data_IF_199564076696
#
_entry.id   IF_199564076696
#
_cell.length_a   1.000
_cell.length_b   1.000
_cell.length_c   1.000
_cell.angle_alpha   90.00
_cell.angle_beta   90.00
_cell.angle_gamma   90.00
#
_symmetry.space_group_name_H-M   'P 1'
#
loop_
_entity.id
_entity.type
_entity.pdbx_description
1 polymer ?
#
# COMPACT_ATOMS: atom_id res chain seq x y z
N UNK A 1 17.03 11.54 40.20
CA UNK A 1 15.90 11.14 39.56
C UNK A 1 15.34 11.98 38.55
N UNK A 2 15.26 11.11 37.57
CA UNK A 2 15.33 11.64 36.39
C UNK A 2 13.89 11.33 36.16
N UNK A 3 12.76 12.44 35.93
CA UNK A 3 11.71 11.53 35.38
C UNK A 3 11.36 11.14 34.01
N UNK A 4 11.24 9.82 34.05
CA UNK A 4 10.95 9.14 32.48
C UNK A 4 9.71 9.90 32.53
N UNK A 5 9.69 10.65 31.26
CA UNK A 5 8.53 11.30 30.60
C UNK A 5 7.87 10.32 30.05
N UNK A 6 6.58 10.17 30.12
CA UNK A 6 5.61 8.47 29.80
C UNK A 6 5.00 8.96 28.68
N UNK A 7 5.58 8.45 27.30
CA UNK A 7 5.34 8.13 26.43
C UNK A 7 3.78 8.28 25.77
N UNK A 8 3.14 9.36 25.53
CA UNK A 8 1.80 9.78 25.24
C UNK A 8 1.53 9.02 24.43
N UNK A 9 0.74 7.44 24.37
CA UNK A 9 0.46 6.88 23.42
C UNK A 9 -1.23 7.45 23.11
N UNK A 10 -1.37 7.86 21.73
CA UNK A 10 -2.72 8.13 21.47
C UNK A 10 -3.24 6.71 20.63
N UNK A 11 -4.21 6.58 20.91
CA UNK A 11 -5.39 5.55 20.46
C UNK A 11 -6.15 6.23 19.59
N UNK A 12 -6.19 5.63 18.14
CA UNK A 12 -7.00 5.62 17.37
C UNK A 12 -7.91 4.90 16.71
N UNK A 13 -9.23 4.98 16.69
CA UNK A 13 -10.32 3.98 15.99
C UNK A 13 -10.66 4.35 14.40
N UNK A 14 -10.28 3.99 13.74
CA UNK A 14 -10.73 3.99 12.41
C UNK A 14 -12.57 3.29 12.02
N UNK A 15 -13.09 3.41 11.64
CA UNK A 15 -14.36 2.88 10.80
C UNK A 15 -13.84 2.46 9.47
N UNK A 16 -13.69 3.52 8.60
CA UNK A 16 -13.56 2.89 7.60
C UNK A 16 -11.99 1.60 7.32
N UNK A 17 -12.75 1.26 6.33
CA UNK A 17 -12.21 -0.35 5.99
C UNK A 17 -12.08 0.02 4.18
N UNK A 18 -12.22 0.70 3.66
CA UNK A 18 -11.95 0.86 2.68
C UNK A 18 -10.69 1.78 1.92
N UNK A 19 -10.39 2.74 3.05
CA UNK A 19 -8.98 3.11 2.71
C UNK A 19 -7.49 2.85 4.36
N UNK A 20 -7.13 1.34 3.33
CA UNK A 20 -6.05 0.81 3.99
C UNK A 20 -5.12 2.37 4.31
N UNK A 21 -4.90 2.87 3.40
CA UNK A 21 -3.69 3.98 3.70
C UNK A 21 -4.07 4.89 5.11
N UNK A 22 -5.11 4.78 5.86
CA UNK A 22 -4.95 5.41 7.10
C UNK A 22 -5.04 4.40 8.24
N UNK A 23 -4.32 3.38 8.19
CA UNK A 23 -4.01 2.57 9.05
C UNK A 23 -2.85 2.40 9.34
N UNK A 24 -1.80 3.45 8.85
CA UNK A 24 -0.75 3.40 9.28
C UNK A 24 -0.62 4.76 9.89
N UNK A 25 0.59 5.33 11.24
CA UNK A 25 0.51 6.69 11.34
C UNK A 25 0.71 7.76 10.20
N UNK A 26 1.57 7.45 9.63
CA UNK A 26 1.95 8.30 8.02
C UNK A 26 0.77 8.55 7.71
N UNK A 27 -0.03 7.86 7.31
CA UNK A 27 -1.01 7.58 6.59
C UNK A 27 -2.03 8.60 7.10
N UNK A 28 -2.74 8.18 8.10
CA UNK A 28 -3.33 9.25 8.72
C UNK A 28 -2.89 11.29 8.96
N UNK A 29 -1.51 11.06 9.45
CA UNK A 29 -0.85 12.73 9.19
C UNK A 29 -0.56 13.00 7.81
N UNK A 30 -0.23 12.27 6.97
CA UNK A 30 -0.78 13.05 5.52
C UNK A 30 -1.85 13.39 5.21
N UNK A 31 -3.36 12.33 5.45
CA UNK A 31 -4.64 12.96 5.29
C UNK A 31 -4.57 14.26 6.02
N UNK A 32 -4.23 14.33 7.55
CA UNK A 32 -4.33 15.63 8.60
C UNK A 32 -4.24 16.50 8.14
N UNK A 33 -2.23 16.74 7.23
CA UNK A 33 -1.37 17.50 6.83
C UNK A 33 -2.25 17.94 5.01
N UNK A 34 -3.03 17.42 4.44
CA UNK A 34 -3.71 17.72 2.93
C UNK A 34 -4.98 18.43 3.85
N UNK A 35 -5.91 18.23 4.71
CA UNK A 35 -7.01 18.49 5.11
C UNK A 35 -6.39 20.30 5.27
N UNK A 36 -5.67 20.10 6.42
CA UNK A 36 -4.88 21.61 6.42
C UNK A 36 -4.31 22.57 5.32
N UNK A 37 -4.42 21.86 4.24
CA UNK A 37 -3.94 22.83 2.41
C UNK A 37 -2.51 22.60 2.68
N UNK A 38 -1.60 21.92 3.75
CA UNK A 38 -0.12 21.38 3.46
C UNK A 38 0.09 20.43 2.27
N UNK A 39 0.48 20.87 1.26
CA UNK A 39 0.45 19.69 0.04
C UNK A 39 1.18 18.62 0.38
N UNK A 40 0.62 17.40 -0.20
CA UNK A 40 1.99 16.40 -0.25
C UNK A 40 3.28 16.20 -1.14
N UNK A 41 4.14 15.60 -1.02
CA UNK A 41 5.14 15.82 -2.18
C UNK A 41 5.10 14.94 -3.50
N UNK A 42 5.42 15.25 -4.46
CA UNK A 42 5.18 14.73 -5.39
C UNK A 42 5.69 13.10 -5.65
N UNK A 43 4.51 11.89 -5.64
CA UNK A 43 4.73 11.18 -5.34
C UNK A 43 5.02 10.67 -7.04
N UNK A 44 5.02 11.19 -8.00
CA UNK A 44 5.00 10.99 -9.55
C UNK A 44 6.20 10.89 -10.35
N UNK A 45 7.18 11.47 -9.06
CA UNK A 45 8.51 11.20 -9.84
C UNK A 45 8.97 9.67 -9.48
N UNK A 46 8.59 8.72 -8.58
CA UNK A 46 8.86 7.80 -8.48
C UNK A 46 7.68 6.02 -9.16
N UNK A 47 6.89 6.88 -9.74
CA UNK A 47 5.50 5.97 -9.52
C UNK A 47 5.70 5.39 -11.62
N UNK A 48 5.96 4.35 -11.45
CA UNK A 48 5.48 4.45 -13.00
C UNK A 48 4.00 3.83 -13.39
N UNK A 49 3.49 3.62 -15.05
CA UNK A 49 2.37 3.64 -14.87
C UNK A 49 2.00 2.60 -16.33
N UNK A 50 1.06 2.24 -16.79
CA UNK A 50 1.11 1.12 -17.50
C UNK A 50 2.04 1.97 -18.93
N UNK A 51 2.71 0.97 -19.57
CA UNK A 51 3.58 0.99 -20.82
C UNK A 51 4.43 1.64 -20.59
N UNK A 52 5.19 2.24 -19.72
CA UNK A 52 6.34 2.90 -19.05
C UNK A 52 6.99 2.20 -17.70
N UNK A 53 8.66 2.32 -17.75
CA UNK A 53 9.66 1.54 -17.01
C UNK A 53 10.41 2.28 -16.26
N UNK A 54 10.11 3.10 -14.95
CA UNK A 54 11.14 4.22 -14.49
C UNK A 54 12.31 3.18 -14.33
N UNK A 55 13.35 4.56 -13.88
CA UNK A 55 14.37 3.80 -13.73
C UNK A 55 14.97 3.43 -12.55
N UNK A 56 15.40 1.99 -12.94
CA UNK A 56 15.40 0.72 -11.75
C UNK A 56 17.20 0.57 -11.17
N UNK A 57 17.58 1.27 -11.34
CA UNK A 57 19.27 1.12 -11.02
C UNK A 57 19.74 -0.12 -11.23
N UNK A 58 19.45 -1.09 -12.15
CA UNK A 58 20.05 -2.71 -12.31
C UNK A 58 19.57 -3.39 -11.18
N UNK A 59 18.19 -2.79 -10.38
CA UNK A 59 17.63 -3.81 -9.39
C UNK A 59 16.64 -4.72 -10.34
N UNK A 60 16.65 -5.69 -10.12
CA UNK A 60 15.66 -6.59 -10.98
C UNK A 60 15.59 -8.09 -9.99
N UNK A 61 14.48 -8.20 -10.09
CA UNK A 61 13.76 -9.48 -9.81
C UNK A 61 12.94 -10.33 -10.97
N UNK A 62 13.54 -11.76 -10.42
CA UNK A 62 13.03 -12.83 -11.79
C UNK A 62 12.18 -13.48 -11.36
N UNK A 63 10.69 -13.71 -11.61
CA UNK A 63 9.74 -14.39 -11.31
C UNK A 63 9.72 -15.93 -11.95
N UNK A 64 9.98 -16.91 -11.44
CA UNK A 64 9.86 -18.25 -11.89
C UNK A 64 8.28 -18.74 -12.08
N UNK A 65 8.42 -19.29 -13.73
CA UNK A 65 6.64 -19.63 -14.02
C UNK A 65 6.36 -20.28 -13.28
N UNK A 66 6.66 -21.53 -12.53
CA UNK A 66 6.20 -22.44 -11.35
C UNK A 66 5.45 -21.63 -10.30
N UNK A 67 5.48 -20.13 -10.06
CA UNK A 67 4.93 -19.68 -8.93
C UNK A 67 3.62 -19.14 -9.27
N UNK A 68 2.93 -19.22 -10.67
CA UNK A 68 2.08 -18.43 -11.23
C UNK A 68 0.93 -19.72 -10.11
N UNK A 69 1.04 -21.22 -9.57
CA UNK A 69 0.18 -21.81 -9.46
C UNK A 69 -0.14 -22.04 -7.31
N UNK A 70 1.44 -21.05 -6.91
CA UNK A 70 1.74 -21.14 -5.71
C UNK A 70 1.57 -19.38 -5.26
N UNK A 71 1.73 -18.46 -5.71
CA UNK A 71 1.91 -17.41 -5.22
C UNK A 71 2.40 -16.57 -6.47
N UNK A 72 1.42 -15.96 -6.80
CA UNK A 72 2.34 -15.49 -8.73
C UNK A 72 2.40 -14.41 -8.39
N UNK A 73 2.50 -13.47 -7.56
CA UNK A 73 2.48 -11.92 -8.02
C UNK A 73 3.65 -11.80 -7.35
N UNK A 74 5.02 -10.27 -7.96
CA UNK A 74 5.49 -9.97 -6.57
C UNK A 74 5.36 -8.55 -7.14
N UNK A 75 5.71 -7.92 -6.15
CA UNK A 75 6.00 -5.81 -6.18
C UNK A 75 7.24 -5.66 -5.33
N UNK A 76 8.26 -5.26 -5.79
CA UNK A 76 9.20 -4.64 -5.47
C UNK A 76 9.92 -3.18 -4.99
N UNK A 77 10.21 -2.13 -4.13
CA UNK A 77 10.72 -1.02 -4.27
C UNK A 77 12.32 -1.17 -3.23
N UNK A 78 12.81 -0.07 -3.36
CA UNK A 78 13.73 -0.17 -2.68
C UNK A 78 13.90 1.77 -1.86
N UNK A 79 13.93 1.83 -0.45
CA UNK A 79 13.88 2.70 0.61
C UNK A 79 15.46 3.45 0.63
N UNK A 80 15.68 4.88 0.29
CA UNK A 80 17.12 5.66 0.34
C UNK A 80 17.00 6.62 1.24
N UNK A 81 18.34 7.29 1.71
CA UNK A 81 18.31 9.38 2.01
C UNK A 81 18.82 9.05 3.08
N UNK A 82 18.09 8.22 4.18
CA UNK A 82 18.94 8.59 5.45
C UNK A 82 18.37 7.07 6.68
N UNK A 83 18.92 7.32 7.84
CA UNK A 83 19.18 5.73 8.85
C UNK A 83 18.05 5.79 8.88
N UNK A 84 17.28 4.65 9.25
CA UNK A 84 16.27 4.29 10.14
C UNK A 84 16.25 4.38 11.46
N UNK A 85 15.50 5.17 12.03
CA UNK A 85 15.67 5.12 13.76
C UNK A 85 14.14 4.17 14.07
N UNK A 86 14.61 4.11 15.26
CA UNK A 86 13.61 2.95 16.34
C UNK A 86 12.19 3.54 15.94
N UNK A 87 11.77 4.84 15.68
CA UNK A 87 10.35 5.20 15.57
C UNK A 87 9.72 4.38 14.05
N UNK A 88 10.95 4.99 13.10
CA UNK A 88 10.47 4.71 11.87
C UNK A 88 10.40 2.95 11.56
N UNK A 89 11.60 1.87 12.45
CA UNK A 89 11.12 0.83 12.69
C UNK A 89 9.83 0.03 12.63
N UNK A 90 9.22 0.84 13.83
CA UNK A 90 8.29 0.01 14.88
C UNK A 90 6.92 0.13 13.44
N UNK A 91 7.03 1.91 13.07
CA UNK A 91 5.77 2.40 12.28
C UNK A 91 5.90 1.49 10.81
N UNK A 92 7.10 0.59 10.60
CA UNK A 92 7.02 -0.17 9.47
C UNK A 92 6.79 -1.40 9.95
N UNK A 93 6.97 -1.82 11.08
CA UNK A 93 6.35 -3.66 11.70
C UNK A 93 4.87 -3.46 11.75
N UNK A 94 4.50 -2.41 12.33
CA UNK A 94 3.24 -1.95 12.60
C UNK A 94 2.21 -2.11 11.31
N UNK A 95 3.12 -0.95 10.22
CA UNK A 95 2.00 -0.53 8.70
C UNK A 95 2.34 -2.30 8.09
N UNK A 96 3.22 -3.07 8.52
CA UNK A 96 3.51 -4.47 7.43
C UNK A 96 2.32 -5.66 7.88
N UNK A 97 1.94 -5.35 9.49
CA UNK A 97 1.51 -5.72 10.34
C UNK A 97 -0.20 -6.01 10.05
N UNK A 98 -0.73 -4.64 9.51
CA UNK A 98 -1.93 -4.29 9.23
C UNK A 98 -2.81 -4.65 8.04
N UNK A 99 -1.00 -4.13 7.13
CA UNK A 99 -1.88 -4.60 5.78
C UNK A 99 -1.60 -5.85 5.38
N UNK A 100 -0.31 -6.33 6.22
CA UNK A 100 -0.84 -8.24 5.69
C UNK A 100 -2.07 -9.22 6.63
N UNK A 101 -2.51 -8.81 7.89
CA UNK A 101 -3.54 -9.11 8.55
C UNK A 101 -4.71 -8.89 8.02
N UNK A 102 -4.90 -7.56 7.75
CA UNK A 102 -6.18 -6.92 7.29
C UNK A 102 -6.64 -6.77 5.82
N UNK A 103 -5.83 -6.12 4.93
CA UNK A 103 -6.12 -6.06 3.48
C UNK A 103 -5.15 -7.64 3.41
N UNK A 104 -4.41 -8.08 3.50
CA UNK A 104 -3.57 -9.37 2.88
C UNK A 104 -4.52 -10.40 3.77
N UNK A 105 -5.59 -10.31 3.92
CA UNK A 105 -6.42 -11.84 4.85
C UNK A 105 -5.43 -12.70 5.60
N UNK A 106 -5.02 -11.88 6.46
CA UNK A 106 -4.14 -12.90 7.14
C UNK A 106 -2.53 -13.63 6.41
N UNK A 107 -2.01 -12.57 5.34
CA UNK A 107 -0.75 -13.03 4.92
C UNK A 107 -1.44 -13.95 3.89
N UNK A 108 -2.80 -14.74 3.35
CA UNK A 108 -2.96 -15.14 2.42
C UNK A 108 -2.79 -14.29 1.39
N UNK A 109 -3.91 -13.19 0.88
CA UNK A 109 -3.79 -12.54 -0.43
C UNK A 109 -2.42 -11.59 -0.33
N UNK A 110 -2.01 -11.22 0.34
CA UNK A 110 -0.78 -10.35 0.67
C UNK A 110 -0.16 -10.50 1.88
N UNK A 111 1.07 -10.36 1.71
CA UNK A 111 2.63 -10.60 2.45
C UNK A 111 3.33 -9.82 2.41
N UNK A 112 4.22 -8.89 3.35
CA UNK A 112 5.24 -7.55 2.59
C UNK A 112 6.42 -8.01 3.77
N UNK A 113 7.59 -8.57 3.29
CA UNK A 113 9.11 -8.25 3.22
C UNK A 113 9.69 -7.02 3.59
N UNK A 114 10.68 -7.19 4.42
CA UNK A 114 11.84 -5.40 4.50
C UNK A 114 12.92 -6.15 4.77
N UNK A 115 14.27 -5.82 3.57
CA UNK A 115 15.47 -6.17 3.81
C UNK A 115 16.46 -5.06 3.60
N UNK A 116 17.60 -5.27 4.25
CA UNK A 116 18.84 -4.60 4.17
C UNK A 116 19.30 -4.53 2.67
N UNK A 117 18.96 -3.57 1.78
CA UNK A 117 19.14 -3.69 0.56
C UNK A 117 21.05 -3.42 -0.19
N UNK A 118 21.44 -2.71 0.69
CA UNK A 118 22.81 -2.77 0.91
C UNK A 118 23.58 -4.20 0.77
N UNK A 119 22.92 -5.44 1.53
CA UNK A 119 23.34 -6.97 1.75
C UNK A 119 23.05 -7.69 0.54
N UNK A 120 22.18 -6.99 -0.19
CA UNK A 120 21.28 -7.80 -1.07
C UNK A 120 22.49 -8.06 -3.14
N UNK A 121 23.02 -8.72 -3.38
CA UNK A 121 23.17 -9.28 -4.71
C UNK A 121 22.25 -9.43 -5.67
N UNK A 122 21.73 -8.55 -6.74
CA UNK A 122 20.79 -8.57 -7.57
C UNK A 122 21.41 -9.19 -9.07
N UNK A 123 20.41 -9.97 -9.16
CA UNK A 123 19.54 -9.67 -9.56
C UNK A 123 18.91 -10.60 -8.63
N UNK A 124 17.27 -10.61 -7.61
CA UNK A 124 16.83 -11.02 -6.84
C UNK A 124 15.86 -12.42 -7.45
N UNK A 125 15.84 -13.62 -7.03
CA UNK A 125 15.27 -14.65 -7.62
C UNK A 125 13.97 -14.81 -6.79
N UNK A 126 12.85 -14.91 -7.19
CA UNK A 126 11.32 -15.39 -6.35
C UNK A 126 11.10 -16.66 -7.42
N UNK A 127 11.19 -17.83 -6.26
CA UNK A 127 11.24 -19.12 -7.20
C UNK A 127 10.57 -20.29 -6.18
N UNK A 128 10.34 -21.29 -7.06
CA UNK A 128 9.50 -22.60 -6.44
C UNK A 128 10.52 -23.73 -6.22
N UNK A 129 10.48 -23.91 -4.78
CA UNK A 129 11.43 -24.67 -4.17
C UNK A 129 11.37 -25.75 -3.36
N UNK A 130 11.73 -26.96 -3.45
CA UNK A 130 11.66 -28.02 -2.65
C UNK A 130 11.69 -28.24 -1.08
N UNK A 131 10.56 -28.18 -0.58
CA UNK A 131 10.99 -27.67 0.72
C UNK A 131 11.42 -28.65 2.01
N UNK A 132 11.65 -29.63 1.36
CA UNK A 132 12.58 -31.07 2.07
C UNK A 132 13.83 -30.79 1.85
N UNK A 133 14.23 -30.18 1.60
CA UNK A 133 15.35 -29.92 0.49
C UNK A 133 16.07 -28.65 0.96
N UNK A 134 15.54 -27.66 0.99
CA UNK A 134 15.74 -25.91 1.30
C UNK A 134 16.04 -25.82 2.48
N UNK A 135 16.94 -25.30 2.69
CA UNK A 135 17.50 -24.98 4.25
C UNK A 135 17.84 -23.33 4.72
N UNK A 136 17.31 -22.63 5.35
CA UNK A 136 18.01 -21.25 5.70
C UNK A 136 17.51 -20.83 7.44
N UNK A 137 18.50 -20.07 8.04
CA UNK A 137 18.32 -19.44 8.97
C UNK A 137 17.22 -18.36 9.59
N UNK A 138 15.85 -19.08 9.88
CA UNK A 138 14.66 -18.05 10.02
C UNK A 138 14.94 -17.26 11.22
N UNK A 139 14.10 -15.67 10.49
CA UNK A 139 14.25 -14.97 11.57
C UNK A 139 14.01 -14.93 12.75
N UNK A 140 14.90 -14.60 14.03
CA UNK A 140 15.39 -14.89 15.69
C UNK A 140 15.42 -16.75 16.05
N UNK A 141 16.00 -16.97 14.77
CA UNK A 141 16.84 -18.47 15.09
C UNK A 141 18.17 -18.18 15.00
N UNK A 142 19.20 -19.30 15.42
CA UNK A 142 19.99 -20.14 15.31
C UNK A 142 20.98 -20.46 14.71
N UNK A 143 20.14 -21.96 14.27
CA UNK A 143 20.32 -22.46 13.18
C UNK A 143 19.49 -22.88 12.41
N UNK A 144 19.96 -23.28 11.09
CA UNK A 144 18.95 -23.48 10.35
C UNK A 144 18.17 -24.63 10.11
N UNK A 145 17.02 -24.42 9.20
CA UNK A 145 15.75 -25.43 9.12
C UNK A 145 15.83 -25.05 7.94
N UNK A 146 14.83 -27.16 7.34
CA UNK A 146 13.97 -27.15 6.26
C UNK A 146 12.80 -25.95 5.98
N UNK A 147 12.18 -25.71 5.19
CA UNK A 147 11.57 -24.98 4.84
C UNK A 147 10.04 -26.09 5.75
N UNK A 148 9.98 -26.81 5.47
CA UNK A 148 9.11 -27.99 5.75
C UNK A 148 9.35 -27.82 7.20
N UNK A 149 10.40 -27.83 8.62
CA UNK A 149 10.85 -27.70 9.67
C UNK A 149 10.28 -26.27 10.23
N UNK A 150 10.41 -25.22 9.47
CA UNK A 150 9.59 -23.88 9.68
C UNK A 150 8.50 -23.75 9.68
N UNK A 151 7.48 -24.46 8.97
CA UNK A 151 6.34 -24.87 8.89
C UNK A 151 5.39 -25.51 9.99
N UNK A 152 6.22 -26.41 10.55
CA UNK A 152 5.87 -27.42 11.87
C UNK A 152 6.44 -26.34 13.28
N UNK A 153 7.59 -26.20 13.36
CA UNK A 153 8.35 -26.09 14.54
C UNK A 153 8.71 -24.44 14.80
N UNK A 154 8.65 -24.00 13.51
CA UNK A 154 9.20 -22.10 13.93
C UNK A 154 7.46 -21.53 14.55
N UNK A 155 7.22 -20.59 15.14
CA UNK A 155 6.29 -19.99 15.53
C UNK A 155 5.46 -19.29 14.53
N UNK A 156 5.89 -18.22 13.55
CA UNK A 156 5.30 -17.94 12.38
C UNK A 156 4.74 -19.23 11.48
N UNK A 157 5.60 -19.94 11.33
CA UNK A 157 5.12 -21.06 10.59
C UNK A 157 3.71 -21.48 10.98
N UNK A 158 3.76 -22.08 12.76
CA UNK A 158 2.34 -22.06 13.05
C UNK A 158 1.04 -21.55 12.57
N UNK A 159 1.23 -20.05 13.12
CA UNK A 159 0.66 -18.88 12.54
C UNK A 159 0.40 -19.01 11.21
N UNK A 160 0.74 -19.31 10.20
CA UNK A 160 0.62 -19.09 8.86
C UNK A 160 0.95 -20.49 8.08
N UNK A 161 1.41 -21.44 8.36
CA UNK A 161 1.76 -22.52 7.66
C UNK A 161 0.69 -23.25 6.93
N UNK A 162 -0.48 -22.96 7.38
CA UNK A 162 -1.75 -23.44 6.41
C UNK A 162 -1.73 -22.91 5.02
N UNK A 163 -1.11 -21.80 5.17
CA UNK A 163 -1.06 -21.39 3.34
C UNK A 163 -0.51 -22.35 2.66
N UNK A 164 0.50 -22.74 2.85
CA UNK A 164 1.56 -23.58 2.09
C UNK A 164 1.15 -24.82 2.30
N UNK A 165 0.56 -25.28 3.31
CA UNK A 165 0.90 -26.77 3.95
C UNK A 165 0.63 -27.88 2.44
N UNK A 166 -0.35 -27.45 1.88
CA UNK A 166 -0.74 -28.28 0.62
C UNK A 166 -0.08 -28.36 -0.68
N UNK A 167 1.08 -27.33 -0.39
CA UNK A 167 1.66 -27.00 -1.99
C UNK A 167 3.11 -27.89 -1.84
N UNK A 168 3.05 -28.64 -3.20
CA UNK A 168 4.40 -29.84 -3.24
C UNK A 168 5.73 -28.81 -3.37
N UNK A 169 5.47 -27.51 -3.64
CA UNK A 169 6.77 -26.51 -3.61
C UNK A 169 6.60 -25.01 -2.64
N UNK A 170 7.66 -24.56 -2.44
CA UNK A 170 7.45 -23.67 -1.44
C UNK A 170 7.84 -22.11 -2.12
N UNK A 171 7.41 -21.39 -2.11
CA UNK A 171 7.94 -19.95 -2.96
C UNK A 171 9.02 -19.51 -1.42
N UNK A 172 10.56 -18.73 -2.50
CA UNK A 172 11.22 -18.76 -1.92
C UNK A 172 11.94 -17.68 -2.33
N UNK A 173 12.33 -16.65 -1.39
CA UNK A 173 13.54 -15.63 -2.37
C UNK A 173 15.10 -15.55 -2.24
N UNK A 174 15.68 -15.70 -3.17
CA UNK A 174 17.10 -16.06 -2.44
C UNK A 174 17.64 -14.49 -3.75
N UNK A 175 19.07 -14.18 -3.15
CA UNK A 175 19.33 -13.36 -4.46
C UNK A 175 20.82 -13.99 -5.47
N UNK A 176 21.58 -13.35 -6.01
CA UNK A 176 21.81 -13.51 -7.20
C UNK A 176 22.88 -14.75 -6.38
N UNK A 177 24.18 -14.71 -5.22
CA UNK A 177 24.85 -15.61 -4.73
C UNK A 177 23.87 -16.46 -3.87
N UNK A 178 22.66 -16.21 -4.31
CA UNK A 178 22.13 -18.09 -3.15
C UNK A 178 21.70 -17.92 -1.66
N UNK A 179 21.96 -16.32 -0.91
CA UNK A 179 21.97 -15.91 -0.03
C UNK A 179 20.02 -15.53 0.10
N UNK A 180 19.13 -16.86 1.00
CA UNK A 180 17.93 -16.65 1.17
C UNK A 180 17.61 -15.09 1.79
N UNK A 181 16.55 -14.71 1.03
CA UNK A 181 16.24 -13.57 2.03
C UNK A 181 14.72 -13.69 2.87
N UNK A 182 13.62 -14.19 2.19
CA UNK A 182 12.50 -14.97 3.09
C UNK A 182 11.86 -16.32 2.43
N UNK A 183 11.40 -16.99 3.22
CA UNK A 183 9.38 -17.81 2.81
C UNK A 183 8.47 -17.17 2.97
N UNK A 184 8.39 -16.91 1.50
CA UNK A 184 7.22 -15.90 2.00
C UNK A 184 5.37 -17.08 1.98
N UNK A 185 4.50 -16.42 2.67
CA UNK A 185 4.72 -15.74 3.13
C UNK A 185 4.47 -15.63 4.72
N UNK A 186 5.62 -16.64 5.03
CA UNK A 186 5.82 -17.28 6.59
C UNK A 186 6.52 -16.08 7.40
N UNK A 187 7.95 -16.13 6.75
CA UNK A 187 9.19 -15.37 7.61
C UNK A 187 10.51 -15.32 7.00
N UNK A 188 11.07 -14.06 7.21
CA UNK A 188 12.22 -13.50 6.79
C UNK A 188 13.35 -14.44 7.57
N UNK A 189 14.69 -14.14 6.42
CA UNK A 189 15.63 -15.25 7.37
C UNK A 189 16.85 -13.88 8.19
N UNK A 190 17.22 -14.48 9.17
CA UNK A 190 18.21 -14.22 10.07
C UNK A 190 19.38 -13.21 9.32
N UNK A 191 19.65 -13.64 8.54
CA UNK A 191 20.80 -13.06 7.27
C UNK A 191 20.52 -11.61 7.07
N UNK A 192 19.80 -11.61 6.21
CA UNK A 192 18.94 -10.18 4.71
C UNK A 192 17.77 -9.89 5.84
N UNK A 193 17.02 -10.22 6.08
CA UNK A 193 15.55 -9.81 6.75
C UNK A 193 15.90 -9.46 8.28
N UNK A 194 16.57 -9.38 8.42
CA UNK A 194 16.88 -8.81 9.62
C UNK A 194 17.16 -6.58 9.94
N UNK A 195 16.24 -5.91 9.78
CA UNK A 195 16.24 -4.79 9.44
C UNK A 195 16.20 -4.25 11.06
N UNK A 196 17.30 -3.17 11.08
CA UNK A 196 17.69 -2.35 12.48
C UNK A 196 18.04 -1.31 11.95
N UNK A 197 17.67 -0.38 13.66
CA UNK A 197 18.49 1.06 13.54
C UNK A 197 19.49 1.24 13.04
N UNK A 198 19.51 2.41 12.02
CA UNK A 198 20.29 2.83 11.74
C UNK A 198 21.07 2.32 10.08
N UNK A 199 20.66 1.21 9.47
CA UNK A 199 20.14 0.55 8.83
C UNK A 199 19.72 1.68 7.47
N UNK A 200 19.84 1.94 6.40
CA UNK A 200 19.99 3.30 5.04
C UNK A 200 19.30 2.96 4.61
N UNK A 201 19.53 1.77 3.86
CA UNK A 201 18.73 1.31 2.37
C UNK A 201 17.80 0.09 2.71
N UNK A 202 16.29 0.06 2.78
CA UNK A 202 15.91 -1.14 2.72
C UNK A 202 15.16 -1.33 1.32
N UNK A 203 15.32 -2.55 1.19
CA UNK A 203 14.21 -3.08 0.14
C UNK A 203 12.46 -3.62 1.06
N UNK A 204 11.64 -3.05 -0.08
CA UNK A 204 10.49 -3.53 0.23
C UNK A 204 10.15 -4.80 -0.90
N UNK A 205 9.82 -5.71 -0.03
CA UNK A 205 9.03 -6.56 -0.89
C UNK A 205 7.17 -7.22 -0.70
N UNK A 206 6.67 -6.96 -1.86
CA UNK A 206 4.96 -7.91 -1.27
C UNK A 206 5.03 -8.62 -2.42
N UNK A 207 4.47 -9.57 -1.67
CA UNK A 207 4.26 -11.14 -3.08
C UNK A 207 2.40 -11.41 -2.41
N UNK A 208 1.64 -12.01 -3.20
CA UNK A 208 -0.01 -12.54 -3.11
C UNK A 208 -0.14 -13.25 -4.59
N UNK A 209 -1.40 -12.95 -4.19
CA UNK A 209 -2.41 -13.95 -5.17
C UNK A 209 -3.35 -12.88 -6.05
N UNK A 210 -2.94 -11.37 -5.82
CA UNK A 210 -3.89 -10.37 -6.26
C UNK A 210 -2.71 -9.33 -6.41
N UNK A 211 -2.35 -8.68 -8.03
CA UNK A 211 -1.03 -8.03 -8.56
C UNK A 211 -1.62 -6.52 -8.17
N UNK A 212 -3.04 -5.82 -8.04
CA UNK A 212 -4.04 -5.01 -7.81
C UNK A 212 -3.46 -4.45 -6.31
N UNK A 213 -3.80 -5.79 -5.92
CA UNK A 213 -3.91 -5.20 -4.44
C UNK A 213 -2.22 -5.01 -3.57
N UNK A 214 -1.09 -5.73 -4.38
CA UNK A 214 0.08 -5.95 -4.38
C UNK A 214 0.43 -4.07 -4.74
N UNK A 215 0.34 -3.84 -5.72
CA UNK A 215 0.30 -2.64 -6.24
C UNK A 215 0.03 -1.24 -5.49
N UNK A 216 -1.20 -1.29 -4.72
CA UNK A 216 -1.80 -0.60 -3.53
C UNK A 216 -0.75 -0.61 -2.64
N UNK A 217 -0.73 -1.38 -2.09
CA UNK A 217 -0.27 -2.05 -0.81
C UNK A 217 1.19 -0.66 -0.95
N UNK A 218 2.09 -1.57 -2.15
CA UNK A 218 3.57 -0.85 -2.21
C UNK A 218 3.07 0.61 -2.84
N UNK A 219 1.98 1.08 -2.72
CA UNK A 219 1.92 3.00 -3.24
C UNK A 219 1.73 3.29 -2.04
N UNK A 220 1.08 2.83 -1.05
CA UNK A 220 1.11 3.00 0.40
C UNK A 220 2.23 2.86 1.10
N UNK A 221 3.28 2.28 1.12
CA UNK A 221 4.26 2.01 2.04
C UNK A 221 5.15 2.75 1.21
N UNK A 222 5.43 3.54 -0.02
CA UNK A 222 6.17 3.87 -0.72
C UNK A 222 5.93 5.48 -0.01
N UNK A 223 4.05 5.98 -0.68
CA UNK A 223 4.10 7.47 -0.02
C UNK A 223 4.38 7.81 1.23
N UNK A 224 3.99 6.38 2.17
CA UNK A 224 4.05 6.99 4.18
C UNK A 224 5.83 7.06 4.12
N UNK A 225 6.84 6.41 3.29
CA UNK A 225 8.70 6.87 3.06
C UNK A 225 8.76 7.98 2.70
N UNK A 226 7.95 8.29 1.33
CA UNK A 226 8.12 9.86 1.02
C UNK A 226 7.84 10.92 1.85
N UNK A 227 6.79 11.04 2.81
CA UNK A 227 6.06 11.84 3.42
C UNK A 227 6.88 12.02 4.86
N UNK A 228 7.71 10.95 4.85
CA UNK A 228 8.86 11.15 6.28
C UNK A 228 10.17 11.36 5.43
N UNK A 229 10.20 11.80 4.10
CA UNK A 229 11.53 12.48 3.34
C UNK A 229 12.58 11.36 2.85
N UNK A 230 12.03 10.01 2.68
CA UNK A 230 12.91 8.91 2.11
C UNK A 230 12.50 9.33 0.61
N UNK A 231 13.93 9.01 0.07
CA UNK A 231 14.04 8.33 -1.00
C UNK A 231 13.37 6.96 -2.12
N UNK A 232 12.40 7.23 -3.06
CA UNK A 232 12.23 6.07 -3.24
C UNK A 232 12.26 5.60 -4.89
N UNK A 233 13.49 4.32 -4.70
CA UNK A 233 13.87 4.15 -5.90
C UNK A 233 13.28 2.39 -6.82
N UNK A 234 12.71 2.89 -7.38
CA UNK A 234 11.74 1.73 -8.39
C UNK A 234 12.47 0.00 -7.90
N UNK A 235 11.77 -0.74 -8.34
CA UNK A 235 12.68 -2.28 -8.77
C UNK A 235 11.99 -2.81 -10.07
N UNK A 236 12.34 -3.28 -10.90
CA UNK A 236 12.01 -4.00 -12.13
C UNK A 236 11.80 -5.29 -11.63
N UNK A 237 10.67 -5.74 -11.79
CA UNK A 237 10.30 -6.95 -11.38
C UNK A 237 9.51 -7.92 -12.89
N UNK A 238 10.40 -9.24 -13.44
CA UNK A 238 10.06 -9.90 -14.42
C UNK A 238 9.12 -11.12 -14.12
N UNK A 239 7.85 -10.78 -14.79
CA UNK A 239 6.96 -11.94 -14.41
C UNK A 239 6.76 -12.72 -15.57
N UNK A 240 7.03 -14.08 -15.56
CA UNK A 240 7.20 -15.10 -17.44
C UNK A 240 5.79 -15.24 -17.65
N UNK A 241 4.67 -14.58 -17.08
CA UNK A 241 3.50 -14.40 -17.30
C UNK A 241 2.45 -13.27 -17.50
N UNK A 242 1.47 -12.98 -17.99
CA UNK A 242 0.70 -11.83 -17.92
C UNK A 242 -0.16 -11.37 -16.30
N UNK A 243 0.09 -10.21 -15.91
CA UNK A 243 0.14 -9.83 -14.79
C UNK A 243 -1.61 -9.03 -14.84
N UNK A 244 -2.07 -8.55 -15.84
CA UNK A 244 -2.82 -7.52 -15.90
C UNK A 244 -2.21 -6.42 -16.47
N UNK A 245 -1.16 -6.09 -15.88
CA UNK A 245 -0.59 -4.26 -15.57
C UNK A 245 0.86 -4.89 -16.75
N UNK A 246 1.18 -6.03 -17.11
CA UNK A 246 2.34 -6.44 -17.91
C UNK A 246 3.12 -7.43 -17.82
N UNK A 247 4.00 -7.89 -18.38
CA UNK A 247 5.23 -9.13 -17.55
C UNK A 247 6.39 -8.30 -16.98
N UNK A 248 6.56 -6.94 -17.37
CA UNK A 248 7.55 -6.16 -17.10
C UNK A 248 7.32 -4.99 -16.09
N UNK A 249 7.15 -4.89 -15.02
CA UNK A 249 6.78 -3.71 -14.44
C UNK A 249 7.64 -3.34 -13.10
N UNK A 250 8.20 -1.79 -12.67
CA UNK A 250 8.67 -1.37 -11.63
C UNK A 250 7.65 -0.73 -11.07
N UNK A 251 7.69 -1.36 -9.25
CA UNK A 251 6.86 -0.48 -8.89
C UNK A 251 7.61 0.55 -7.71
N UNK A 252 7.29 1.28 -7.34
CA UNK A 252 6.00 1.54 -6.80
C UNK A 252 4.57 2.06 -8.91
N UNK A 253 3.73 1.46 -8.73
CA UNK A 253 3.30 1.60 -9.79
C UNK A 253 1.88 2.25 -9.38
N UNK A 254 1.33 3.46 -10.43
CA UNK A 254 0.00 4.56 -10.91
C UNK A 254 -0.71 3.44 -11.29
N UNK A 255 -1.72 2.61 -11.02
CA UNK A 255 -3.05 2.14 -11.73
C UNK A 255 -4.51 2.96 -11.73
N UNK A 256 -4.49 3.91 -10.82
CA UNK A 256 -5.76 4.39 -10.51
C UNK A 256 -6.34 4.66 -11.46
N UNK A 257 -8.21 4.78 -12.18
CA UNK A 257 -8.22 5.24 -13.35
C UNK A 257 -9.38 6.64 -12.51
N UNK A 258 -9.41 7.42 -13.05
CA UNK A 258 -9.89 8.92 -13.17
C UNK A 258 -11.54 8.48 -12.87
N UNK A 259 -12.05 8.83 -11.84
CA UNK A 259 -13.35 9.22 -11.71
C UNK A 259 -14.36 11.11 -12.26
N UNK A 260 -15.37 11.09 -12.97
CA UNK A 260 -16.24 11.74 -12.85
C UNK A 260 -17.77 12.03 -12.06
N UNK A 261 -17.92 13.00 -11.58
CA UNK A 261 -18.90 13.95 -11.15
C UNK A 261 -19.26 15.28 -11.76
N UNK A 262 -21.00 15.42 -11.78
CA UNK A 262 -21.37 16.77 -11.97
C UNK A 262 -21.43 17.76 -10.61
N UNK A 263 -21.40 19.45 -10.89
CA UNK A 263 -21.23 20.17 -9.66
C UNK A 263 -22.94 19.66 -9.25
N UNK A 264 -23.78 19.57 -10.70
CA UNK A 264 -25.25 19.66 -10.32
C UNK A 264 -25.31 18.75 -9.37
N UNK A 265 -25.03 17.60 -9.69
CA UNK A 265 -25.33 16.04 -9.01
C UNK A 265 -24.70 15.91 -7.46
N UNK A 266 -23.13 16.68 -7.30
CA UNK A 266 -22.33 16.82 -5.94
C UNK A 266 -23.81 18.16 -5.43
N UNK A 267 -23.72 18.79 -5.40
CA UNK A 267 -24.73 20.11 -4.95
C UNK A 267 -26.37 19.30 -4.49
N UNK A 268 -26.55 18.83 -4.98
CA UNK A 268 -28.23 18.61 -5.14
C UNK A 268 -28.23 17.17 -4.45
N UNK A 269 -26.94 16.26 -4.22
CA UNK A 269 -26.64 15.53 -3.16
C UNK A 269 -26.20 15.51 -1.89
N UNK A 270 -25.81 16.56 -1.81
CA UNK A 270 -25.52 17.47 -0.68
C UNK A 270 -26.08 18.35 0.77
N UNK A 271 -27.76 18.50 -0.60
CA UNK A 271 -28.10 20.18 0.26
C UNK A 271 -27.56 21.09 0.30
N UNK A 272 -26.32 21.32 -0.86
CA UNK A 272 -25.76 22.56 -0.56
C UNK A 272 -25.67 23.29 -2.10
N UNK A 273 -25.40 24.48 -1.88
CA UNK A 273 -24.44 25.64 -2.55
C UNK A 273 -23.30 25.63 -2.96
N UNK A 274 -22.39 24.40 -3.53
CA UNK A 274 -21.34 24.82 -3.50
C UNK A 274 -20.82 25.26 -4.97
N UNK A 275 -19.57 26.40 -5.48
CA UNK A 275 -19.06 26.54 -6.19
C UNK A 275 -18.32 25.75 -6.74
N UNK A 276 -17.67 25.36 -8.40
CA UNK A 276 -16.55 24.82 -8.76
C UNK A 276 -15.28 24.61 -7.81
N UNK A 277 -15.03 26.61 -7.12
CA UNK A 277 -13.61 26.29 -6.76
C UNK A 277 -13.51 25.88 -5.56
N UNK A 278 -14.72 25.65 -4.66
CA UNK A 278 -14.94 25.38 -3.19
C UNK A 278 -14.56 23.62 -3.24
N UNK A 279 -15.55 22.94 -4.16
CA UNK A 279 -15.80 22.00 -5.08
C UNK A 279 -14.19 20.93 -5.28
N UNK A 280 -13.39 21.72 -5.86
CA UNK A 280 -12.27 21.54 -6.39
C UNK A 280 -11.44 21.62 -5.00
N UNK A 281 -11.12 22.45 -4.24
CA UNK A 281 -10.38 22.57 -2.69
C UNK A 281 -11.10 21.38 -2.12
N UNK A 282 -12.21 21.21 -1.74
CA UNK A 282 -12.35 20.00 -0.74
C UNK A 282 -11.83 18.46 -1.05
N UNK A 283 -12.01 18.80 -2.39
CA UNK A 283 -11.52 16.95 -3.30
C UNK A 283 -9.54 17.07 -2.90
N UNK A 284 -9.41 18.62 -3.19
CA UNK A 284 -7.80 18.52 -3.17
C UNK A 284 -6.92 18.13 -1.88
N UNK A 285 -8.03 18.79 -0.53
CA UNK A 285 -7.75 17.75 0.70
C UNK A 285 -7.78 16.78 1.18
N UNK A 286 -8.48 15.98 -0.03
CA UNK A 286 -8.75 14.40 0.15
C UNK A 286 -7.50 14.22 -0.61
N UNK A 287 -6.44 14.96 -1.29
CA UNK A 287 -5.48 14.16 -1.88
C UNK A 287 -5.66 14.04 -3.23
N UNK A 288 -6.32 14.37 -4.02
CA UNK A 288 -6.75 13.83 -5.57
C UNK A 288 -6.39 15.48 -6.47
N UNK A 289 -6.43 14.70 -7.44
CA UNK A 289 -6.06 15.65 -8.56
C UNK A 289 -7.25 15.97 -9.21
N UNK A 290 -7.54 16.98 -9.55
CA UNK A 290 -8.99 17.83 -9.97
C UNK A 290 -8.85 18.27 -11.67
N UNK A 291 -9.28 18.10 -12.23
CA UNK A 291 -9.79 18.93 -13.91
C UNK A 291 -10.62 18.91 -13.40
N UNK A 292 -11.48 20.30 -14.43
CA UNK A 292 -12.76 21.24 -14.29
C UNK A 292 -13.15 21.60 -15.52
N UNK A 293 -13.91 21.06 -16.59
CA UNK A 293 -14.63 21.43 -17.81
C UNK A 293 -16.37 21.92 -17.51
N UNK A 294 -16.04 22.91 -18.23
CA UNK A 294 -17.67 23.35 -18.41
C UNK A 294 -18.56 22.45 -19.40
N UNK A 295 -19.44 22.37 -18.83
CA UNK A 295 -20.53 21.07 -19.96
C UNK A 295 -21.88 22.21 -20.03
N UNK A 296 -22.68 20.91 -20.72
CA UNK A 296 -24.28 22.03 -21.11
C UNK A 296 -24.85 20.68 -20.28
N UNK A 297 -26.04 20.92 -19.72
CA UNK A 297 -26.48 19.50 -19.49
C UNK A 297 -28.12 20.19 -19.32
N UNK A 298 -29.18 19.64 -20.55
CA UNK A 298 -30.32 20.17 -20.58
C UNK A 298 -30.73 22.31 -21.10
N UNK A 299 -29.25 22.28 -21.88
CA UNK A 299 -29.81 23.67 -21.85
C UNK A 299 -28.69 24.50 -20.42
N UNK A 300 -28.94 23.67 -19.77
CA UNK A 300 -27.89 24.89 -18.49
C UNK A 300 -26.29 24.49 -18.36
N UNK A 301 -25.55 25.82 -17.84
CA UNK A 301 -24.27 25.42 -18.07
C UNK A 301 -23.69 24.65 -16.58
N UNK A 302 -23.06 23.83 -16.56
CA UNK A 302 -22.74 22.74 -15.43
C UNK A 302 -21.23 22.67 -15.57
N UNK A 303 -20.35 22.31 -14.27
CA UNK A 303 -18.94 21.55 -14.00
C UNK A 303 -19.03 20.27 -14.03
N UNK A 304 -18.49 19.89 -15.04
CA UNK A 304 -17.61 18.52 -14.77
C UNK A 304 -16.32 18.44 -14.47
N UNK A 305 -16.49 17.38 -12.82
CA UNK A 305 -14.95 17.27 -12.19
C UNK A 305 -14.22 16.02 -12.96
N UNK A 306 -13.02 15.57 -13.13
CA UNK A 306 -12.58 14.78 -13.62
C UNK A 306 -11.54 14.67 -12.45
N UNK A 307 -11.50 13.66 -11.92
CA UNK A 307 -10.81 13.47 -10.14
C UNK A 307 -10.19 12.32 -10.55
N UNK A 308 -8.98 12.45 -10.17
CA UNK A 308 -7.81 11.11 -10.07
C UNK A 308 -7.37 11.00 -8.89
N UNK A 309 -7.62 9.63 -8.34
CA UNK A 309 -7.51 9.66 -7.00
C UNK A 309 -5.91 9.47 -6.65
N UNK A 310 -4.96 9.85 -5.40
CA UNK A 310 -3.91 9.77 -5.18
C UNK A 310 -3.37 8.75 -5.03
N UNK A 311 -2.81 8.41 -5.37
CA UNK A 311 -1.79 7.05 -5.70
C UNK A 311 -1.79 5.68 -4.49
N UNK A 312 -2.20 6.14 -3.32
CA UNK A 312 -2.72 4.96 -2.14
C UNK A 312 -3.89 4.37 -1.97
N UNK A 313 -4.53 4.96 -2.97
CA UNK A 313 -5.90 5.16 -2.82
C UNK A 313 -6.54 4.20 -4.00
N UNK A 314 -7.39 2.92 -3.70
CA UNK A 314 -8.12 2.85 -4.98
C UNK A 314 -9.49 2.30 -4.80
N UNK A 315 -10.13 3.55 -3.80
CA UNK A 315 -11.56 3.59 -3.22
C UNK A 315 -12.67 4.81 -4.39
N UNK A 316 -12.33 4.55 -5.12
CA UNK A 316 -12.99 5.74 -6.90
C UNK A 316 -14.01 4.73 -7.28
N UNK A 317 -14.88 3.73 -6.90
CA UNK A 317 -15.89 2.60 -8.22
C UNK A 317 -16.83 3.90 -8.86
N UNK A 318 -17.30 4.73 -8.88
CA UNK A 318 -18.15 5.49 -8.96
C UNK A 318 -18.33 6.75 -8.52
N UNK A 319 -19.17 8.46 -8.88
CA UNK A 319 -19.44 9.23 -8.72
C UNK A 319 -19.89 10.08 -7.65
N UNK A 320 -20.35 8.77 -6.65
CA UNK A 320 -20.98 8.83 -5.15
C UNK A 320 -19.10 8.73 -4.41
N UNK A 321 -18.79 8.47 -4.88
CA UNK A 321 -17.23 8.12 -3.83
C UNK A 321 -16.80 9.46 -3.92
N UNK A 322 -16.78 10.61 -5.05
CA UNK A 322 -16.43 11.62 -5.51
C UNK A 322 -16.99 12.58 -4.74
N UNK A 323 -17.98 12.06 -4.28
CA UNK A 323 -19.31 13.29 -3.62
C UNK A 323 -18.98 12.93 -2.05
N UNK A 324 -18.80 11.99 -1.70
CA UNK A 324 -18.40 11.60 -0.39
C UNK A 324 -16.81 12.72 -0.32
N UNK A 325 -16.17 12.09 -1.20
CA UNK A 325 -14.56 13.14 -0.69
C UNK A 325 -14.96 14.51 -0.26
N UNK A 326 -15.90 15.34 -1.62
CA UNK A 326 -15.97 16.49 -1.34
C UNK A 326 -16.93 17.17 0.22
N UNK A 327 -17.49 16.04 0.69
CA UNK A 327 -18.56 16.12 1.65
C UNK A 327 -17.26 16.35 2.91
N UNK A 328 -16.31 15.28 2.90
CA UNK A 328 -15.52 15.43 4.24
C UNK A 328 -14.27 16.27 3.93
N UNK A 329 -13.71 16.62 2.66
CA UNK A 329 -13.04 17.46 2.27
C UNK A 329 -13.29 19.03 2.73
N UNK A 330 -14.72 19.51 2.68
CA UNK A 330 -15.01 20.46 2.66
C UNK A 330 -15.69 20.20 4.60
N UNK A 331 -15.67 19.54 5.10
CA UNK A 331 -15.39 19.09 6.66
C UNK A 331 -17.04 19.13 7.05
N UNK A 332 -17.34 18.17 8.01
CA UNK A 332 -18.64 17.98 7.91
C UNK A 332 -19.45 18.91 9.15
N UNK A 333 -18.72 19.54 9.66
CA UNK A 333 -19.32 21.39 10.04
C UNK A 333 -19.86 21.82 9.18
N UNK A 334 -19.49 21.95 7.65
CA UNK A 334 -20.09 22.82 7.22
C UNK A 334 -21.38 22.73 6.70
N UNK A 335 -22.32 21.63 7.12
CA UNK A 335 -23.72 20.79 6.93
C UNK A 335 -24.29 21.19 7.75
N UNK A 336 -25.62 21.36 7.57
CA UNK A 336 -26.61 22.04 8.54
C UNK A 336 -27.50 21.18 8.65
N UNK A 337 -27.92 20.04 9.75
CA UNK A 337 -28.78 18.85 9.60
C UNK A 337 -29.91 19.24 9.24
N UNK A 338 -31.07 18.79 8.40
CA UNK A 338 -32.13 19.01 8.37
C UNK A 338 -33.39 17.97 8.70
N UNK A 339 -34.56 18.54 9.06
CA UNK A 339 -35.63 17.55 9.57
C UNK A 339 -35.82 17.35 8.06
N UNK A 340 -36.05 15.79 7.38
CA UNK A 340 -36.45 15.31 6.32
C UNK A 340 -38.23 16.07 6.15
N UNK A 341 -38.55 16.09 5.10
CA UNK A 341 -40.55 16.32 5.41
C UNK A 341 -40.96 15.18 5.30
N UNK A 342 -41.38 15.00 6.26
CA UNK A 342 -42.42 13.74 6.48
C UNK A 342 -43.84 14.12 5.39
N UNK A 343 -44.40 13.16 4.98
CA UNK A 343 -45.96 12.77 4.42
C UNK A 343 -46.53 12.26 5.50
N UNK A 344 -46.04 11.57 6.11
CA UNK A 344 -46.71 10.53 7.05
C UNK A 344 -46.60 10.81 8.35
N UNK A 345 -47.58 11.14 9.27
CA UNK A 345 -47.16 11.43 11.04
C UNK A 345 -47.83 10.02 11.69
N UNK A 346 -46.95 9.88 12.38
CA UNK A 346 -47.67 8.39 13.17
C UNK A 346 -48.12 8.93 14.47
N UNK A 347 -49.35 8.35 14.97
CA UNK A 347 -49.88 8.20 15.93
C UNK A 347 -49.54 6.99 16.65
N UNK A 348 -48.60 7.85 17.98
CA UNK A 348 -48.62 6.86 19.19
C UNK A 348 -49.64 5.98 19.44
#
# INVERSE_FOLDING_TARGET
MTAVESERTIKIELNDTNRPDLWSTNGIARQLRLHSGVPAPDYYKFLSKKGSIKDYKNRVVLVEPELQEIRPFLAAFVITGKPIDEVMLRDIIQTQEKLAWNFGRKRKSLSMGVYRADCIQFPVHYKAVDPDKTTFTPLQCEQPMTCRQILSEHPKGKDFGWILQNMAKFPLLADDKGEILSMPPIINSASLGAVKTGDKNLMVELTGDNMENLLLAANIVACDFADCGYDIEPVLVKHPYETGFGTDITAPFYFQQPAKARLGTINRMLGVDFDAAKTADALKRMGSTVEMTEITVDGKSDTEFTVSPAPYRNDFLHDFDIIEDVMIGAGLDTFTPQKPKAFTIGRL
#
